data_IF_585882471784
#
_entry.id   IF_585882471784
#
_cell.length_a   1.000
_cell.length_b   1.000
_cell.length_c   1.000
_cell.angle_alpha   90.00
_cell.angle_beta   90.00
_cell.angle_gamma   90.00
#
_symmetry.space_group_name_H-M   'P 1'
#
loop_
_entity.id
_entity.type
_entity.pdbx_description
1 polymer ?
#
# COMPACT_ATOMS: atom_id res chain seq x y z
N UNK A 1 -5.53 -4.80 11.55
CA UNK A 1 -5.91 -6.00 9.93
C UNK A 1 -5.44 -4.94 8.55
N UNK A 2 -6.21 -3.85 9.09
CA UNK A 2 -5.99 -3.31 7.19
C UNK A 2 -4.93 -2.57 7.10
N UNK A 3 -3.82 -2.17 8.07
CA UNK A 3 -3.16 -1.48 7.52
C UNK A 3 -1.80 -2.44 7.55
N UNK A 4 -1.45 -3.50 8.12
CA UNK A 4 -0.62 -4.81 7.75
C UNK A 4 -0.84 -5.12 6.43
N UNK A 5 -1.91 -5.34 5.88
CA UNK A 5 -2.31 -5.80 4.26
C UNK A 5 -2.10 -4.49 3.65
N UNK A 6 -2.04 -3.53 3.62
CA UNK A 6 -1.57 -2.30 2.83
C UNK A 6 -0.09 -2.08 2.89
N UNK A 7 0.06 -1.88 3.87
CA UNK A 7 1.88 -1.67 3.86
C UNK A 7 2.45 -2.85 3.38
N UNK A 8 2.24 -4.49 3.68
CA UNK A 8 2.62 -5.24 3.22
C UNK A 8 2.41 -5.10 1.30
N UNK A 9 1.00 -5.14 1.09
CA UNK A 9 0.61 -4.48 -0.38
C UNK A 9 1.64 -3.50 -1.47
N UNK A 10 2.03 -2.38 -0.54
CA UNK A 10 2.89 -1.20 -0.77
C UNK A 10 4.23 -1.69 -0.87
N UNK A 11 5.14 -2.58 -0.30
CA UNK A 11 6.41 -2.87 -0.37
C UNK A 11 6.47 -3.86 -2.01
N UNK A 12 5.77 -4.41 -2.31
CA UNK A 12 5.69 -4.92 -3.11
C UNK A 12 5.21 -4.65 -4.57
N UNK A 13 5.04 -3.50 -4.15
CA UNK A 13 4.45 -2.18 -5.59
C UNK A 13 3.02 -2.42 -5.91
N UNK A 14 2.17 -2.59 -5.20
CA UNK A 14 0.81 -3.30 -5.07
C UNK A 14 0.08 -2.40 -4.48
N UNK A 15 -0.38 -1.22 -5.20
CA UNK A 15 -1.12 -0.33 -4.88
C UNK A 15 -2.78 -0.04 -4.98
N UNK A 16 -3.52 -0.70 -5.88
CA UNK A 16 -4.31 -0.93 -6.25
C UNK A 16 -5.11 -1.87 -5.43
N UNK A 17 -6.14 -1.50 -4.56
CA UNK A 17 -7.11 -1.92 -4.05
C UNK A 17 -7.62 -3.34 -4.27
N UNK A 18 -7.51 -3.64 -5.46
CA UNK A 18 -8.53 -5.05 -6.37
C UNK A 18 -7.28 -5.70 -6.14
N UNK A 19 -5.89 -5.39 -6.70
CA UNK A 19 -5.06 -6.44 -6.63
C UNK A 19 -4.67 -6.43 -4.97
N UNK A 20 -4.84 -5.70 -4.19
CA UNK A 20 -4.87 -6.10 -2.48
C UNK A 20 -5.55 -7.50 -2.07
N UNK A 21 -7.01 -7.02 -2.71
CA UNK A 21 -7.90 -8.34 -2.79
C UNK A 21 -7.73 -9.59 -3.21
N UNK A 22 -7.31 -9.44 -4.51
CA UNK A 22 -6.83 -10.59 -4.90
C UNK A 22 -5.47 -11.49 -4.16
N UNK A 23 -4.86 -10.90 -3.51
CA UNK A 23 -3.84 -10.97 -3.02
C UNK A 23 -4.21 -11.87 -1.68
N UNK A 24 -4.69 -11.22 -0.64
CA UNK A 24 -5.64 -11.68 0.35
C UNK A 24 -5.63 -13.31 0.22
N UNK A 25 -6.58 -13.17 -1.29
CA UNK A 25 -6.72 -14.81 -1.87
C UNK A 25 -6.20 -15.43 -2.25
N UNK A 26 -4.92 -15.33 -2.62
CA UNK A 26 -4.37 -16.36 -3.37
C UNK A 26 -2.63 -16.07 -2.63
N UNK A 27 -2.25 -15.45 -1.72
CA UNK A 27 -0.99 -15.01 -1.12
C UNK A 27 -1.29 -15.57 0.48
N UNK A 28 -0.60 -16.78 0.57
CA UNK A 28 -0.30 -16.94 2.12
C UNK A 28 0.18 -16.56 3.13
N UNK A 29 1.33 -15.72 2.69
CA UNK A 29 1.65 -14.29 3.62
C UNK A 29 0.28 -13.42 3.70
N UNK A 30 -0.42 -12.89 2.74
CA UNK A 30 -1.29 -11.62 2.54
C UNK A 30 -2.38 -12.64 3.23
N UNK A 31 -2.89 -13.71 3.41
CA UNK A 31 -3.84 -14.63 4.32
C UNK A 31 -3.57 -14.45 5.70
N UNK A 32 -2.54 -14.72 6.35
CA UNK A 32 -2.00 -14.82 7.48
C UNK A 32 -2.28 -13.55 8.20
N UNK A 33 -1.55 -12.58 7.17
CA UNK A 33 -1.52 -11.25 7.67
C UNK A 33 -3.22 -11.10 7.85
N UNK A 34 -3.70 -10.86 6.54
CA UNK A 34 -5.55 -11.16 6.40
C UNK A 34 -6.07 -11.59 7.91
N UNK A 35 -5.30 -12.68 8.98
CA UNK A 35 -5.75 -13.51 9.50
C UNK A 35 -7.38 -14.43 9.17
N UNK A 36 -7.23 -14.50 8.08
CA UNK A 36 -8.00 -15.49 7.20
C UNK A 36 -9.04 -14.71 6.76
N UNK A 37 -9.47 -13.06 7.01
CA UNK A 37 -10.47 -12.45 6.66
C UNK A 37 -10.14 -11.99 4.69
N UNK A 38 -10.65 -11.93 3.66
CA UNK A 38 -10.72 -11.59 2.70
C UNK A 38 -11.46 -10.50 2.45
N UNK A 39 -10.91 -9.37 2.94
CA UNK A 39 -11.67 -7.89 2.98
C UNK A 39 -11.77 -7.28 1.22
N UNK A 40 -13.16 -6.99 0.66
CA UNK A 40 -13.00 -6.25 -0.35
C UNK A 40 -12.38 -5.33 -0.83
N UNK A 41 -12.01 -4.90 -2.20
CA UNK A 41 -11.23 -4.14 -2.35
C UNK A 41 -11.95 -2.62 -1.93
N UNK A 42 -13.39 -2.35 -2.07
CA UNK A 42 -14.08 -1.74 -1.45
C UNK A 42 -13.72 -1.52 0.01
N UNK A 43 -13.62 -1.97 1.20
CA UNK A 43 -13.36 -1.82 2.39
C UNK A 43 -11.79 -1.30 2.54
N UNK A 44 -10.77 -1.93 1.80
CA UNK A 44 -9.52 -1.59 1.41
C UNK A 44 -9.44 -0.13 1.05
N UNK A 45 -10.12 0.10 0.14
CA UNK A 45 -9.96 1.74 -0.56
C UNK A 45 -10.48 2.74 1.04
N UNK A 46 -12.15 2.38 0.71
CA UNK A 46 -12.75 2.84 2.64
C UNK A 46 -12.17 3.28 3.47
N UNK A 47 -11.25 2.51 3.90
CA UNK A 47 -9.91 2.28 4.90
C UNK A 47 -9.03 3.28 4.91
N UNK A 48 -8.54 3.23 3.61
CA UNK A 48 -7.50 3.95 2.74
C UNK A 48 -7.90 5.38 2.67
N UNK A 49 -8.57 5.76 1.93
CA UNK A 49 -9.12 6.87 1.85
C UNK A 49 -10.12 8.14 3.36
N UNK A 50 -10.08 7.13 4.34
CA UNK A 50 -10.90 7.66 5.46
C UNK A 50 -9.67 9.23 5.94
N UNK A 51 -9.99 10.30 6.26
CA UNK A 51 -9.09 11.71 6.63
C UNK A 51 -8.23 10.93 7.79
N UNK A 52 -8.35 10.58 8.53
CA UNK A 52 -7.85 10.01 10.24
C UNK A 52 -6.27 9.08 9.12
N UNK A 53 -6.90 8.08 8.70
CA UNK A 53 -6.06 7.01 8.10
C UNK A 53 -4.95 7.45 7.31
N UNK A 54 -5.20 8.49 6.13
CA UNK A 54 -4.72 8.99 5.23
C UNK A 54 -3.15 9.52 5.70
N UNK A 55 -3.26 10.27 6.44
CA UNK A 55 -2.23 10.75 7.36
C UNK A 55 -1.08 9.82 8.19
N UNK A 56 -2.13 9.24 8.98
CA UNK A 56 -1.46 8.06 9.29
C UNK A 56 -0.42 7.02 8.72
N UNK A 57 -1.20 6.36 8.03
CA UNK A 57 -0.48 5.51 6.39
C UNK A 57 0.48 6.22 5.58
N UNK A 58 0.76 7.58 5.82
CA UNK A 58 1.74 8.04 5.20
C UNK A 58 3.07 7.93 6.51
N UNK A 59 3.02 8.93 7.36
CA UNK A 59 3.76 8.67 8.64
C UNK A 59 4.15 7.10 8.97
N UNK A 60 3.11 6.10 9.15
CA UNK A 60 2.98 4.42 9.25
C UNK A 60 4.68 3.72 8.02
N UNK A 61 4.12 4.44 6.67
CA UNK A 61 4.90 3.68 5.90
C UNK A 61 6.62 4.53 6.01
N UNK A 62 6.62 5.49 5.85
CA UNK A 62 8.04 5.99 6.35
C UNK A 62 8.59 5.50 7.26
N UNK A 63 7.65 5.59 8.29
CA UNK A 63 8.64 4.96 9.66
C UNK A 63 8.95 3.22 9.60
N UNK A 64 8.07 2.54 8.85
CA UNK A 64 7.96 0.97 8.69
C UNK A 64 9.23 0.80 7.44
N UNK A 65 9.84 2.03 6.47
CA UNK A 65 10.94 1.95 6.05
C UNK A 65 12.07 2.01 6.46
N UNK A 66 12.10 2.95 7.70
CA UNK A 66 13.07 3.38 8.20
C UNK A 66 13.29 2.38 8.94
N UNK A 67 12.46 1.55 9.59
CA UNK A 67 13.30 0.21 10.74
C UNK A 67 13.29 -0.72 9.90
N UNK A 68 13.07 -1.23 8.82
CA UNK A 68 13.79 -1.88 7.96
C UNK A 68 15.12 -1.72 7.42
N UNK A 69 15.28 -0.63 7.28
CA UNK A 69 16.96 -0.13 6.80
C UNK A 69 17.57 -0.03 8.28
N UNK A 70 16.96 -0.12 9.42
CA UNK A 70 17.73 0.01 11.08
C UNK A 70 18.33 -1.81 10.94
N UNK A 71 17.35 -2.45 10.92
CA UNK A 71 17.19 -4.17 11.07
C UNK A 71 18.16 -4.24 9.55
N UNK A 72 18.81 -3.62 9.01
CA UNK A 72 19.28 -4.04 7.70
C UNK A 72 19.17 -5.14 7.05
N UNK A 73 17.69 -5.00 6.91
CA UNK A 73 16.63 -6.15 5.95
C UNK A 73 16.54 -5.31 4.70
N UNK A 74 16.64 -3.84 4.33
CA UNK A 74 16.64 -3.69 3.04
C UNK A 74 18.02 -2.31 2.79
N UNK A 75 18.88 -2.64 1.46
CA UNK A 75 19.77 -1.80 1.39
C UNK A 75 19.20 -0.01 1.01
N UNK A 76 19.84 1.01 1.17
CA UNK A 76 19.59 2.22 0.75
C UNK A 76 20.11 2.74 -0.68
N UNK A 77 20.96 1.70 -1.18
CA UNK A 77 21.36 1.94 -2.56
C UNK A 77 20.49 2.43 -3.54
N UNK A 78 19.16 2.08 -3.88
CA UNK A 78 18.35 2.34 -5.16
C UNK A 78 17.33 2.78 -5.17
N UNK A 79 17.21 4.14 -5.29
CA UNK A 79 16.31 4.62 -5.22
C UNK A 79 15.88 5.15 -6.73
N UNK A 80 14.65 4.19 -6.82
CA UNK A 80 14.04 4.17 -8.35
C UNK A 80 12.74 5.11 -8.43
N UNK A 81 13.09 6.32 -8.49
CA UNK A 81 12.18 7.30 -9.23
C UNK A 81 11.75 6.81 -10.54
N UNK A 82 10.48 6.38 -10.28
CA UNK A 82 9.75 6.08 -11.55
C UNK A 82 9.05 6.83 -12.00
N UNK A 83 9.08 8.02 -12.98
CA UNK A 83 8.46 8.27 -13.55
C UNK A 83 6.88 8.33 -14.25
N UNK A 84 6.08 9.06 -13.18
CA UNK A 84 4.84 8.55 -13.51
C UNK A 84 4.33 9.80 -14.17
N UNK A 85 4.07 9.41 -15.84
CA UNK A 85 3.65 10.13 -16.77
C UNK A 85 2.23 10.78 -16.37
N UNK A 86 2.42 12.03 -15.86
CA UNK A 86 1.27 12.72 -15.37
C UNK A 86 0.40 13.17 -16.77
N UNK A 87 -0.22 12.43 -17.41
CA UNK A 87 -0.80 13.12 -18.49
C UNK A 87 -1.82 14.42 -18.55
N UNK A 88 -1.51 15.47 -19.19
CA UNK A 88 -2.64 16.45 -18.94
C UNK A 88 -3.75 16.31 -19.20
N UNK A 89 -4.36 17.23 -18.40
CA UNK A 89 -6.23 17.17 -18.29
C UNK A 89 -6.05 17.96 -19.05
N UNK A 90 -6.55 18.58 -20.66
CA UNK A 90 -7.13 19.41 -20.99
C UNK A 90 -8.82 19.85 -21.04
N UNK A 91 -9.56 19.56 -20.09
CA UNK A 91 -10.99 19.22 -19.72
C UNK A 91 -10.93 20.79 -19.80
N UNK A 92 -11.26 22.01 -20.49
CA UNK A 92 -12.16 23.05 -20.11
C UNK A 92 -13.14 23.38 -19.23
N UNK A 93 -14.09 22.53 -18.93
CA UNK A 93 -15.27 22.08 -18.95
C UNK A 93 -15.67 21.39 -17.31
N UNK A 94 -14.92 21.20 -16.52
CA UNK A 94 -14.93 20.49 -14.93
C UNK A 94 -14.94 21.58 -13.95
#
# INVERSE_FOLDING_TARGET
MMLKIILCGYTQSVFSGRRIEDLTKDSIRMKWLAQGYEPSYRTINRFRIHPQMQELMRQCFVQFRCQLVEEKLIDQQAIFIDGTKIEANANKFT
#
